data_IF_104154505334
#
_entry.id   IF_104154505334
#
_cell.length_a   1.000
_cell.length_b   1.000
_cell.length_c   1.000
_cell.angle_alpha   90.00
_cell.angle_beta   90.00
_cell.angle_gamma   90.00
#
_symmetry.space_group_name_H-M   'P 1'
#
loop_
_entity.id
_entity.type
_entity.pdbx_description
1 polymer ?
#
# COMPACT_ATOMS: atom_id res chain seq x y z
N UNK A 1 -23.91 12.36 -0.22
CA UNK A 1 -22.42 13.12 -0.73
C UNK A 1 -21.59 11.79 -0.79
N UNK A 2 -21.36 10.37 0.22
CA UNK A 2 -20.22 10.20 0.42
C UNK A 2 -20.00 8.76 -1.08
N UNK A 3 -21.45 8.44 -1.14
CA UNK A 3 -21.70 7.19 -2.22
C UNK A 3 -20.47 7.88 -3.96
N UNK A 4 -20.83 8.98 -4.16
CA UNK A 4 -20.49 9.72 -5.42
C UNK A 4 -19.06 9.96 -5.52
N UNK A 5 -18.42 10.36 -4.59
CA UNK A 5 -16.69 10.30 -4.02
C UNK A 5 -15.91 9.16 -4.12
N UNK A 6 -16.73 7.85 -3.68
CA UNK A 6 -16.33 6.66 -3.58
C UNK A 6 -16.39 6.31 -5.09
N UNK A 7 -17.59 6.34 -5.63
CA UNK A 7 -17.65 6.19 -7.61
C UNK A 7 -16.50 7.11 -8.41
N UNK A 8 -16.64 7.78 -8.46
CA UNK A 8 -15.24 8.78 -9.00
C UNK A 8 -13.94 8.31 -8.62
N UNK A 9 -13.68 7.72 -7.53
CA UNK A 9 -12.31 7.05 -6.77
C UNK A 9 -12.18 6.06 -7.94
N UNK A 10 -13.25 5.07 -7.71
CA UNK A 10 -13.41 3.68 -8.32
C UNK A 10 -13.26 4.17 -9.84
N UNK A 11 -13.92 4.77 -10.54
CA UNK A 11 -13.78 5.55 -11.84
C UNK A 11 -11.96 5.72 -12.24
N UNK A 12 -11.30 6.30 -11.26
CA UNK A 12 -10.27 6.93 -12.07
C UNK A 12 -9.10 6.20 -11.33
N UNK A 13 -9.17 5.22 -10.49
CA UNK A 13 -8.40 4.22 -9.97
C UNK A 13 -8.22 2.55 -10.98
N UNK A 14 -9.18 2.73 -11.59
CA UNK A 14 -10.15 1.62 -12.20
C UNK A 14 -9.86 0.54 -11.55
N UNK A 15 -10.71 0.77 -10.14
CA UNK A 15 -11.08 -0.26 -9.10
C UNK A 15 -12.30 -1.01 -9.50
N UNK A 16 -11.75 -2.08 -9.47
CA UNK A 16 -13.49 -3.31 -10.11
C UNK A 16 -14.11 -3.18 -9.01
N UNK A 17 -15.52 -3.18 -10.27
CA UNK A 17 -16.80 -3.03 -9.37
C UNK A 17 -17.34 -4.14 -8.37
N UNK A 18 -16.78 -5.24 -8.71
CA UNK A 18 -17.31 -6.27 -7.62
C UNK A 18 -16.54 -6.16 -6.40
N UNK A 19 -15.71 -4.68 -5.92
CA UNK A 19 -14.69 -4.64 -4.70
C UNK A 19 -16.38 -4.00 -3.78
N UNK A 20 -16.14 -4.22 -2.33
CA UNK A 20 -17.15 -3.19 -1.72
C UNK A 20 -16.83 -2.49 -0.87
N UNK A 21 -17.00 -1.20 -1.40
CA UNK A 21 -16.42 0.09 -0.96
C UNK A 21 -16.98 1.00 0.00
N UNK A 22 -16.35 0.89 1.07
CA UNK A 22 -16.68 1.61 1.89
C UNK A 22 -16.42 2.84 2.40
N UNK A 23 -17.10 4.22 3.19
CA UNK A 23 -16.58 5.31 3.82
C UNK A 23 -16.44 4.97 5.39
N UNK A 24 -15.96 4.58 6.28
CA UNK A 24 -15.93 3.99 7.90
C UNK A 24 -16.67 5.43 8.24
N UNK A 25 -17.39 4.94 9.04
CA UNK A 25 -18.16 6.10 10.20
C UNK A 25 -17.30 6.45 11.25
N UNK A 26 -16.39 5.47 12.04
CA UNK A 26 -15.44 5.49 12.58
C UNK A 26 -13.90 5.67 12.27
N UNK A 27 -13.49 7.01 11.97
CA UNK A 27 -11.62 7.19 12.03
C UNK A 27 -10.68 5.84 12.17
N UNK A 28 -11.42 5.23 13.63
CA UNK A 28 -10.77 3.74 14.32
C UNK A 28 -10.65 2.68 13.02
N UNK A 29 -11.83 2.49 12.45
CA UNK A 29 -11.32 1.30 11.62
C UNK A 29 -10.51 1.84 10.78
N UNK A 30 -9.87 2.70 10.18
CA UNK A 30 -8.56 2.51 9.22
C UNK A 30 -7.44 2.22 10.46
N UNK A 31 -7.92 1.97 11.28
CA UNK A 31 -6.65 1.74 12.77
C UNK A 31 -6.55 0.34 13.18
N UNK A 32 -7.41 -0.45 11.97
CA UNK A 32 -7.59 -1.42 13.15
C UNK A 32 -7.49 -2.93 11.94
N UNK A 33 -6.42 -3.55 12.03
CA UNK A 33 -6.77 -5.32 11.38
C UNK A 33 -7.49 -5.65 11.42
N UNK A 34 -8.86 -5.60 10.49
CA UNK A 34 -9.87 -6.43 10.72
C UNK A 34 -9.69 -7.65 9.73
N UNK A 35 -10.92 -8.69 10.12
CA UNK A 35 -10.79 -9.63 8.89
C UNK A 35 -11.86 -9.30 7.91
N UNK A 36 -11.41 -9.78 6.50
CA UNK A 36 -12.15 -8.82 5.28
C UNK A 36 -12.15 -7.66 4.97
N UNK A 37 -11.73 -6.79 5.91
CA UNK A 37 -11.11 -5.53 5.63
C UNK A 37 -9.75 -5.18 5.27
N UNK A 38 -9.47 -4.08 4.15
CA UNK A 38 -8.57 -3.55 3.52
C UNK A 38 -8.91 -1.45 4.06
N UNK A 39 -7.80 -1.18 4.48
CA UNK A 39 -7.45 0.26 4.07
C UNK A 39 -7.00 0.69 3.15
N UNK A 40 -7.47 1.41 2.58
CA UNK A 40 -6.73 2.21 1.23
C UNK A 40 -6.47 3.61 1.98
N UNK A 41 -5.61 4.19 1.46
CA UNK A 41 -5.36 5.63 1.39
C UNK A 41 -5.25 6.22 0.01
N UNK A 42 -6.15 7.33 -0.32
CA UNK A 42 -6.14 7.75 -1.74
C UNK A 42 -4.51 8.05 -2.34
N UNK A 43 -4.27 8.58 -1.54
CA UNK A 43 -2.40 9.22 -1.53
C UNK A 43 -1.50 7.57 -2.06
N UNK A 44 -1.92 6.67 -1.43
CA UNK A 44 -1.60 5.10 -1.68
C UNK A 44 -1.35 4.70 -3.23
N UNK A 45 -3.24 5.15 -4.09
CA UNK A 45 -3.19 5.12 -5.05
C UNK A 45 -2.67 6.15 -5.54
N UNK A 46 -2.51 7.11 -5.86
CA UNK A 46 -1.73 8.20 -6.68
C UNK A 46 -0.14 7.83 -6.94
N UNK A 47 0.49 7.24 -5.92
CA UNK A 47 1.59 6.79 -5.30
C UNK A 47 1.56 5.05 -5.92
N UNK A 48 0.63 4.61 -6.80
CA UNK A 48 1.23 3.25 -7.48
C UNK A 48 0.37 2.23 -6.65
N UNK A 49 -0.67 1.83 -5.81
CA UNK A 49 -1.53 0.99 -5.47
C UNK A 49 -2.17 0.94 -6.20
N UNK A 50 -2.39 -0.44 -6.55
CA UNK A 50 -3.63 -1.05 -7.57
C UNK A 50 -4.42 -2.08 -6.91
N UNK A 51 -5.38 -2.14 -7.15
CA UNK A 51 -6.63 -3.10 -6.86
C UNK A 51 -6.82 -3.89 -8.02
N UNK A 52 -7.28 -5.17 -7.53
CA UNK A 52 -6.92 -5.85 -5.92
C UNK A 52 -5.31 -6.14 -6.54
N UNK A 53 -4.86 -6.55 -5.34
CA UNK A 53 -3.05 -6.25 -4.89
C UNK A 53 -2.62 -7.26 -5.73
N UNK A 54 -1.81 -6.67 -7.25
CA UNK A 54 -0.50 -7.55 -7.59
C UNK A 54 0.05 -8.77 -6.80
N UNK A 55 -0.27 -9.98 -7.01
CA UNK A 55 0.65 -10.83 -5.76
C UNK A 55 1.90 -10.80 -5.44
N UNK A 56 2.71 -10.29 -6.23
CA UNK A 56 4.08 -9.86 -5.58
C UNK A 56 4.08 -8.78 -4.96
N UNK A 57 3.79 -7.99 -5.01
CA UNK A 57 3.13 -6.99 -3.81
C UNK A 57 2.72 -7.27 -2.36
N UNK A 58 1.86 -8.87 -2.62
CA UNK A 58 1.41 -9.11 -1.02
C UNK A 58 2.40 -9.62 -0.99
N UNK A 59 3.46 -10.61 -1.79
CA UNK A 59 4.60 -11.03 -1.69
C UNK A 59 5.63 -10.25 -0.52
N UNK A 60 5.90 -9.13 -1.05
CA UNK A 60 6.36 -8.80 -0.19
C UNK A 60 6.09 -8.25 0.96
N UNK A 61 4.75 -7.64 1.15
CA UNK A 61 4.39 -7.01 2.24
C UNK A 61 4.60 -8.31 3.28
N UNK A 62 4.37 -10.04 2.76
CA UNK A 62 4.32 -10.82 3.94
C UNK A 62 6.08 -11.13 4.05
N UNK A 63 7.33 -11.05 3.22
CA UNK A 63 8.22 -11.48 3.42
C UNK A 63 8.48 -9.98 4.49
N UNK A 64 7.97 -8.76 4.32
CA UNK A 64 8.74 -8.21 5.59
C UNK A 64 7.70 -8.06 7.03
N UNK A 65 6.64 -8.56 6.82
CA UNK A 65 5.72 -8.44 7.81
C UNK A 65 4.95 -6.80 8.03
N UNK A 66 4.86 -6.65 6.99
CA UNK A 66 4.63 -4.78 6.99
C UNK A 66 2.84 -5.43 6.41
N UNK A 67 2.31 -4.80 7.58
CA UNK A 67 0.23 -4.26 7.03
C UNK A 67 0.46 -3.36 6.02
N UNK A 68 -0.34 -2.93 4.99
CA UNK A 68 -0.57 -1.67 3.96
C UNK A 68 -0.62 -0.93 4.65
N UNK A 69 -1.33 -0.94 5.34
CA UNK A 69 -1.73 0.67 6.02
C UNK A 69 -0.99 1.53 7.01
N UNK A 70 0.59 0.20 6.99
CA UNK A 70 1.79 0.72 7.77
C UNK A 70 3.15 1.21 6.88
N UNK A 71 2.39 0.60 5.41
CA UNK A 71 3.55 0.85 4.27
C UNK A 71 3.10 2.61 4.02
N UNK A 72 4.01 3.74 3.85
CA UNK A 72 4.04 4.87 3.39
C UNK A 72 3.32 5.30 1.87
N UNK A 73 2.47 6.16 1.48
CA UNK A 73 2.11 6.01 0.41
C UNK A 73 3.17 5.86 -0.71
N UNK A 74 4.34 7.13 -0.63
CA UNK A 74 5.38 6.25 -1.97
C UNK A 74 5.77 4.66 -1.68
N UNK A 75 5.83 4.15 -1.01
CA UNK A 75 6.65 3.69 -1.24
C UNK A 75 5.69 1.95 -1.40
N UNK A 76 4.45 2.24 -1.88
CA UNK A 76 3.94 1.60 -3.28
C UNK A 76 4.56 1.57 -4.31
N UNK A 77 4.67 2.78 -5.06
CA UNK A 77 6.03 2.75 -5.88
C UNK A 77 7.10 2.33 -6.22
N UNK A 78 7.84 2.07 -5.33
CA UNK A 78 8.65 0.81 -4.98
C UNK A 78 8.39 -0.21 -5.47
N UNK A 79 7.28 -1.23 -5.15
CA UNK A 79 7.02 -2.34 -5.07
C UNK A 79 6.42 -2.23 -6.39
N UNK A 80 5.35 -1.72 -7.07
CA UNK A 80 4.52 -1.61 -8.22
C UNK A 80 5.89 -1.17 -9.39
N UNK A 81 6.44 -0.49 -8.93
CA UNK A 81 7.73 0.29 -10.29
C UNK A 81 8.62 -1.17 -10.78
N UNK A 82 9.33 -1.74 -9.98
CA UNK A 82 9.61 -2.96 -9.50
C UNK A 82 8.98 -4.04 -10.82
N UNK A 83 7.94 -4.43 -10.38
CA UNK A 83 7.17 -5.11 -10.93
C UNK A 83 7.41 -4.80 -12.16
N UNK A 84 6.41 -3.71 -12.65
CA UNK A 84 6.35 -3.02 -14.00
C UNK A 84 7.89 -3.90 -14.69
N UNK A 85 9.29 -2.92 -13.91
CA UNK A 85 10.25 -3.17 -14.62
C UNK A 85 10.88 -4.70 -14.78
N UNK A 86 10.63 -5.69 -13.91
CA UNK A 86 10.74 -7.15 -13.86
C UNK A 86 10.00 -7.53 -15.26
N UNK A 87 8.43 -6.84 -15.35
CA UNK A 87 7.36 -7.42 -16.53
C UNK A 87 8.29 -6.80 -17.86
N UNK A 88 8.76 -6.03 -18.20
CA UNK A 88 9.34 -4.99 -19.02
C UNK A 88 10.84 -5.62 -19.70
N UNK A 89 11.31 -6.05 -18.54
CA UNK A 89 12.51 -7.16 -18.89
C UNK A 89 12.19 -8.42 -19.54
N UNK A 90 11.24 -8.95 -19.42
CA UNK A 90 10.76 -10.62 -19.04
C UNK A 90 11.32 -10.94 -17.87
N UNK A 91 11.59 -10.61 -17.06
CA UNK A 91 12.00 -11.19 -15.81
C UNK A 91 11.16 -11.67 -14.71
N UNK A 92 11.16 -12.52 -14.13
CA UNK A 92 10.26 -13.29 -12.72
C UNK A 92 10.26 -12.27 -11.14
N UNK A 93 9.84 -11.31 -10.74
CA UNK A 93 10.05 -10.65 -9.83
C UNK A 93 10.41 -11.31 -8.55
N UNK A 94 11.15 -11.23 -7.67
CA UNK A 94 11.63 -12.41 -6.73
C UNK A 94 11.49 -11.52 -5.67
N UNK A 95 11.42 -12.06 -4.29
CA UNK A 95 12.46 -11.34 -3.04
C UNK A 95 13.42 -10.70 -2.96
N UNK A 96 14.19 -11.50 -3.92
CA UNK A 96 15.77 -12.00 -3.51
C UNK A 96 16.25 -10.74 -4.62
N UNK A 97 15.47 -10.92 -5.91
CA UNK A 97 15.63 -9.49 -7.00
C UNK A 97 15.43 -8.26 -6.00
N UNK A 98 14.10 -8.51 -5.73
CA UNK A 98 13.55 -6.77 -4.85
C UNK A 98 14.61 -6.29 -3.95
N UNK A 99 15.35 -7.11 -3.30
CA UNK A 99 15.94 -7.02 -2.04
C UNK A 99 17.69 -6.19 -2.83
N UNK A 100 17.88 -6.31 -3.87
CA UNK A 100 18.90 -6.09 -4.78
C UNK A 100 18.78 -4.53 -4.50
N UNK A 101 17.48 -3.88 -4.89
CA UNK A 101 17.36 -2.94 -5.56
C UNK A 101 16.52 -1.94 -4.39
N UNK A 102 15.91 -2.40 -3.42
CA UNK A 102 15.36 -1.78 -2.62
C UNK A 102 15.69 -2.58 -0.98
N UNK A 103 15.25 -1.16 0.00
CA UNK A 103 15.68 -1.43 1.77
C UNK A 103 14.39 -0.60 1.93
N UNK A 104 13.79 -1.77 3.60
CA UNK A 104 13.08 -1.28 3.96
C UNK A 104 13.78 -0.42 5.18
N UNK A 105 12.78 0.47 5.68
CA UNK A 105 13.21 1.45 7.04
C UNK A 105 11.72 1.78 7.36
N UNK A 106 11.73 1.53 9.12
CA UNK A 106 11.44 2.53 10.11
C UNK A 106 11.11 3.77 9.75
N UNK A 107 9.80 4.52 9.81
CA UNK A 107 9.67 5.60 9.59
C UNK A 107 10.04 6.43 10.70
N UNK A 108 11.49 7.67 10.42
CA UNK A 108 12.21 8.62 11.42
C UNK A 108 10.65 8.65 12.25
N UNK A 109 10.62 9.12 13.47
CA UNK A 109 9.69 9.41 14.94
C UNK A 109 8.09 9.59 14.03
N UNK A 110 7.87 8.42 13.14
CA UNK A 110 6.44 8.49 13.20
C UNK A 110 6.34 6.80 13.17
N UNK A 111 5.13 6.20 13.05
CA UNK A 111 4.71 4.73 13.01
C UNK A 111 4.67 4.38 11.79
N UNK A 112 4.98 3.66 10.95
CA UNK A 112 5.34 2.95 9.46
C UNK A 112 6.41 2.48 9.06
N UNK A 113 6.27 2.00 7.96
CA UNK A 113 7.47 1.73 7.10
C UNK A 113 7.86 2.36 5.91
N UNK A 114 8.82 2.41 5.60
CA UNK A 114 9.15 3.32 3.68
C UNK A 114 10.12 2.00 2.81
N UNK A 115 10.01 2.25 2.39
CA UNK A 115 11.55 1.68 1.16
C UNK A 115 11.86 2.89 0.45
N UNK A 116 12.95 2.43 -0.29
CA UNK A 116 14.39 3.00 -0.36
C UNK A 116 14.85 2.79 -1.52
N UNK A 117 15.46 3.36 -2.47
CA UNK A 117 16.19 2.64 -2.95
C UNK A 117 17.33 2.48 -2.53
N UNK A 118 18.33 0.85 -3.12
CA UNK A 118 19.70 0.42 -2.35
C UNK A 118 20.89 1.53 -3.35
N UNK A 119 21.64 1.58 -2.21
CA UNK A 119 22.85 2.38 -2.34
C UNK A 119 23.30 2.35 -3.51
N UNK A 120 23.67 0.72 -3.72
CA UNK A 120 24.58 0.32 -4.48
C UNK A 120 23.66 0.14 -6.44
N UNK A 121 22.56 0.45 -6.25
CA UNK A 121 21.97 0.32 -7.59
C UNK A 121 21.46 1.37 -7.98
N UNK A 122 21.22 1.36 -10.03
CA UNK A 122 20.55 2.01 -10.49
C UNK A 122 19.31 2.52 -9.59
N UNK A 123 19.11 3.50 -9.48
CA UNK A 123 17.39 4.19 -9.76
C UNK A 123 16.35 3.60 -10.89
N UNK A 124 15.62 2.12 -10.04
CA UNK A 124 14.89 1.45 -11.19
C UNK A 124 13.79 2.35 -11.80
N UNK A 125 12.97 3.82 -10.67
CA UNK A 125 12.78 4.64 -10.66
C UNK A 125 13.02 6.02 -10.57
N UNK A 126 12.19 6.93 -11.08
CA UNK A 126 12.43 8.26 -11.08
C UNK A 126 11.49 8.66 -9.43
N UNK A 127 12.98 8.61 -8.65
CA UNK A 127 12.23 9.01 -7.22
C UNK A 127 11.62 10.21 -6.98
N UNK A 128 10.19 10.03 -6.83
CA UNK A 128 9.58 11.30 -6.12
C UNK A 128 9.96 10.94 -4.44
N UNK A 129 11.34 11.36 -3.84
CA UNK A 129 11.58 11.09 -2.77
C UNK A 129 11.00 11.91 -2.04
N UNK A 130 9.99 13.21 -2.01
CA UNK A 130 9.20 13.58 -1.39
C UNK A 130 8.28 13.07 -0.28
N UNK A 131 8.10 12.92 0.80
CA UNK A 131 7.79 12.15 1.89
C UNK A 131 6.39 13.02 1.71
N UNK A 132 5.24 11.81 1.43
CA UNK A 132 3.98 12.78 0.96
C UNK A 132 3.08 13.04 2.42
N UNK A 133 3.29 14.26 2.80
CA UNK A 133 2.59 15.02 3.49
C UNK A 133 0.86 14.34 4.33
N UNK A 134 0.71 14.00 5.26
CA UNK A 134 -0.54 13.51 5.78
C UNK A 134 -1.18 12.84 4.85
N UNK A 135 -0.48 11.61 4.52
CA UNK A 135 -1.39 10.44 3.44
C UNK A 135 -2.25 10.07 3.85
N UNK A 136 -2.11 10.13 5.36
CA UNK A 136 -3.63 8.99 6.28
C UNK A 136 -4.64 9.80 6.34
N UNK A 137 -4.81 10.69 6.10
CA UNK A 137 -5.78 11.73 6.12
C UNK A 137 -7.13 11.49 5.20
N UNK A 138 -6.55 10.81 3.86
CA UNK A 138 -7.76 10.90 2.83
C UNK A 138 -7.99 8.93 2.59
N UNK A 139 -9.03 8.29 2.81
CA UNK A 139 -8.82 6.59 3.17
C UNK A 139 -10.59 6.54 2.47
N UNK A 140 -10.62 5.30 2.57
CA UNK A 140 -11.91 4.00 2.41
C UNK A 140 -11.53 2.91 2.59
N UNK A 141 -12.61 1.81 3.12
CA UNK A 141 -12.43 0.62 3.59
C UNK A 141 -13.01 -0.44 1.97
N UNK A 142 -12.24 -1.63 1.44
CA UNK A 142 -12.43 -2.14 1.18
C UNK A 142 -13.11 -3.80 1.80
N UNK A 143 -14.13 -4.12 1.67
CA UNK A 143 -14.27 -4.97 2.16
C UNK A 143 -14.50 -6.77 1.35
N UNK A 144 -14.28 -7.64 1.69
CA UNK A 144 -14.35 -9.04 1.20
C UNK A 144 -13.38 -9.17 0.18
N UNK A 145 -12.25 -8.53 -0.10
CA UNK A 145 -11.14 -8.33 -1.12
C UNK A 145 -10.70 -10.02 -1.75
N UNK A 146 -11.10 -10.14 -2.37
CA UNK A 146 -10.51 -11.84 -2.91
C UNK A 146 -9.27 -12.25 -2.70
N UNK A 147 -9.05 -12.95 -1.50
CA UNK A 147 -7.44 -13.36 -1.37
C UNK A 147 -7.05 -13.00 -0.27
N UNK A 148 -7.17 -11.94 0.24
CA UNK A 148 -7.00 -11.55 0.96
C UNK A 148 -7.64 -12.00 2.41
N UNK A 149 -6.51 -12.72 3.30
CA UNK A 149 -6.68 -12.91 4.47
C UNK A 149 -6.30 -11.68 5.40
N UNK A 150 -6.66 -11.50 6.24
CA UNK A 150 -6.13 -10.58 7.02
C UNK A 150 -4.76 -10.91 7.93
N UNK A 151 -3.52 -9.63 8.25
CA UNK A 151 -2.37 -10.17 8.56
C UNK A 151 -2.19 -11.05 9.99
N UNK A 152 -1.76 -12.17 10.10
CA UNK A 152 -2.06 -13.15 11.65
C UNK A 152 -0.80 -12.21 11.97
N UNK A 153 0.21 -11.97 11.92
CA UNK A 153 1.46 -11.34 12.44
C UNK A 153 0.83 -10.35 13.05
N UNK A 154 -0.12 -9.56 12.89
CA UNK A 154 -0.31 -8.08 13.38
C UNK A 154 -1.83 -7.45 13.63
N UNK A 155 -2.13 -8.14 14.85
CA UNK A 155 -3.55 -7.60 15.40
C UNK A 155 -3.95 -6.23 16.43
N UNK A 156 -2.43 -5.10 15.98
CA UNK A 156 -3.13 -4.26 16.34
C UNK A 156 -2.11 -2.97 15.33
N UNK A 157 -2.81 -2.38 14.46
CA UNK A 157 -1.91 -1.24 13.92
C UNK A 157 -1.70 -0.28 14.80
N UNK A 158 -2.04 -0.25 16.09
CA UNK A 158 -1.56 1.13 17.12
C UNK A 158 -1.02 2.52 16.75
N UNK A 159 -1.92 3.07 16.04
CA UNK A 159 -2.02 4.46 15.65
C UNK A 159 -2.03 5.72 16.59
N UNK A 160 -1.11 5.42 17.33
CA UNK A 160 -1.26 6.60 18.64
C UNK A 160 -1.29 7.99 17.87
N UNK A 161 -2.63 8.83 17.38
CA UNK A 161 -2.86 10.00 17.25
C UNK A 161 -3.19 10.37 16.19
N UNK A 162 -3.89 9.86 15.04
CA UNK A 162 -4.33 10.35 14.07
C UNK A 162 -4.98 11.74 14.39
N UNK A 163 -3.94 13.12 14.51
CA UNK A 163 -4.50 14.60 14.59
C UNK A 163 -5.25 15.10 13.16
#
# INVERSE_FOLDING_TARGET
MHSHKLAQLAKEYAIPGELDLEIPADPRSATMSQPGYFVVFQDALEHGLRLPLPPFAITVLRHYQIHPSMLQAQSWGFILGFLVRCLEAGAVPTIGLFKEFHTVAPTPKKRGFHFKSGVSCPKLLEENTKSVKHWRKKYFLIKNIPGFTPCPWADSLDIGRLN
#
